data_IF_235245817111
#
_entry.id   IF_235245817111
#
_cell.length_a   1.000
_cell.length_b   1.000
_cell.length_c   1.000
_cell.angle_alpha   90.00
_cell.angle_beta   90.00
_cell.angle_gamma   90.00
#
_symmetry.space_group_name_H-M   'P 1'
#
loop_
_entity.id
_entity.type
_entity.pdbx_description
1 polymer ?
#
# COMPACT_ATOMS: atom_id res chain seq x y z
N UNK A 1 -10.59 -12.18 -28.48
CA UNK A 1 -10.08 -12.99 -27.29
C UNK A 1 -8.89 -13.14 -27.03
N UNK A 2 -7.79 -12.47 -25.93
CA UNK A 2 -6.67 -12.77 -26.30
C UNK A 2 -6.16 -14.19 -25.90
N UNK A 3 -5.63 -15.26 -26.69
CA UNK A 3 -5.65 -16.56 -26.15
C UNK A 3 -4.71 -16.47 -24.86
N UNK A 4 -5.39 -16.71 -24.16
CA UNK A 4 -4.12 -17.43 -22.80
C UNK A 4 -3.15 -18.53 -23.10
N UNK A 5 -2.00 -17.89 -23.27
CA UNK A 5 -0.92 -19.02 -22.53
C UNK A 5 -0.60 -19.33 -21.50
N UNK A 6 -0.12 -21.06 -22.22
CA UNK A 6 -0.27 -21.67 -20.83
C UNK A 6 1.03 -20.98 -19.83
N UNK A 7 0.04 -20.69 -18.60
CA UNK A 7 0.47 -19.52 -17.28
C UNK A 7 -0.39 -19.44 -16.76
N UNK A 8 0.30 -18.64 -15.37
CA UNK A 8 -0.89 -18.33 -14.40
C UNK A 8 -0.61 -16.90 -14.87
N UNK A 9 -2.50 -16.46 -14.94
CA UNK A 9 -2.68 -14.86 -15.01
C UNK A 9 -2.71 -14.14 -13.44
N UNK A 10 -2.14 -13.20 -13.04
CA UNK A 10 -1.63 -12.75 -11.84
C UNK A 10 -3.27 -11.94 -11.19
N UNK A 11 -3.65 -12.54 -10.78
CA UNK A 11 -5.11 -11.47 -10.09
C UNK A 11 -4.72 -10.49 -9.40
N UNK A 12 -3.31 -10.05 -8.43
CA UNK A 12 -3.14 -9.16 -7.59
C UNK A 12 -1.44 -9.07 -8.14
N UNK A 13 -1.80 -7.30 -8.05
CA UNK A 13 0.19 -6.91 -8.07
C UNK A 13 0.34 -5.69 -6.52
N UNK A 14 1.52 -6.71 -5.65
CA UNK A 14 1.64 -5.91 -4.63
C UNK A 14 2.67 -5.51 -4.64
N UNK A 15 2.44 -3.82 -4.50
CA UNK A 15 3.36 -3.19 -4.33
C UNK A 15 4.19 -2.93 -3.02
N UNK A 16 6.03 -3.19 -2.80
CA UNK A 16 6.71 -3.17 -1.67
C UNK A 16 7.06 -2.03 -1.48
N UNK A 17 6.84 -0.39 -1.75
CA UNK A 17 7.48 0.61 -2.18
C UNK A 17 8.21 0.91 -1.32
N UNK A 18 9.02 0.71 0.12
CA UNK A 18 9.69 0.92 0.87
C UNK A 18 10.16 -0.60 1.99
N UNK A 19 11.27 -0.55 2.10
CA UNK A 19 11.49 -1.39 3.55
C UNK A 19 11.62 -0.70 4.14
N UNK A 20 11.69 0.03 4.46
CA UNK A 20 11.52 1.34 5.66
C UNK A 20 9.89 1.14 6.75
N UNK A 21 10.31 0.78 8.04
CA UNK A 21 9.41 0.98 8.71
C UNK A 21 9.80 1.70 9.64
N UNK A 22 8.59 2.63 10.94
CA UNK A 22 8.80 2.98 12.15
C UNK A 22 8.33 2.03 13.32
N UNK A 23 8.21 0.74 12.89
CA UNK A 23 8.18 0.13 14.42
C UNK A 23 9.66 -1.29 14.01
N UNK A 24 9.95 -1.88 14.82
CA UNK A 24 10.75 -3.20 15.31
C UNK A 24 10.23 -4.30 15.65
N UNK A 25 9.19 -4.96 15.05
CA UNK A 25 8.62 -6.08 15.01
C UNK A 25 9.57 -7.55 15.81
N UNK A 26 9.30 -8.25 16.55
CA UNK A 26 10.10 -9.17 16.85
C UNK A 26 10.17 -10.38 15.85
N UNK A 27 8.86 -10.55 15.10
CA UNK A 27 8.61 -11.77 13.50
C UNK A 27 8.70 -10.75 12.64
N UNK A 28 8.93 -9.79 12.42
CA UNK A 28 9.36 -8.97 11.14
C UNK A 28 10.87 -9.46 10.33
N UNK A 29 10.21 -9.74 9.12
CA UNK A 29 11.58 -10.97 8.62
C UNK A 29 11.56 -9.94 7.23
N UNK A 30 11.26 -8.53 7.04
CA UNK A 30 11.68 -7.61 5.93
C UNK A 30 13.21 -7.09 6.61
N UNK A 31 14.00 -7.28 5.97
CA UNK A 31 15.53 -6.13 5.88
C UNK A 31 15.27 -4.55 5.69
N UNK A 32 15.25 -3.96 6.86
CA UNK A 32 15.02 -2.41 7.18
C UNK A 32 16.31 -1.87 6.60
N UNK A 33 16.73 -1.78 5.71
CA UNK A 33 17.73 -1.17 5.08
C UNK A 33 17.19 0.16 3.86
N UNK A 34 16.75 1.02 4.83
CA UNK A 34 15.67 2.23 3.92
C UNK A 34 16.16 1.97 2.23
N UNK A 35 15.45 0.87 2.08
CA UNK A 35 15.28 0.73 0.46
C UNK A 35 14.24 1.58 0.01
N UNK A 36 14.05 1.85 -1.37
CA UNK A 36 12.67 2.21 -1.81
C UNK A 36 12.70 1.30 -3.15
N UNK A 37 11.53 1.17 -3.89
CA UNK A 37 11.60 0.85 -5.09
C UNK A 37 11.16 2.08 -5.72
N UNK A 38 11.93 2.39 -6.72
CA UNK A 38 12.07 3.51 -7.86
C UNK A 38 10.67 3.85 -8.69
N UNK A 39 10.10 4.47 -8.17
CA UNK A 39 8.40 5.19 -8.86
C UNK A 39 8.89 5.35 -9.99
N UNK A 40 9.55 5.12 -11.20
CA UNK A 40 9.37 5.49 -12.85
C UNK A 40 9.36 4.28 -13.13
N UNK A 41 10.21 3.06 -12.64
CA UNK A 41 10.45 1.53 -12.83
C UNK A 41 8.80 0.61 -12.06
N UNK A 42 8.26 1.52 -11.41
CA UNK A 42 6.98 0.90 -10.96
C UNK A 42 5.93 0.83 -11.79
N UNK A 43 6.20 3.08 -12.63
CA UNK A 43 4.62 2.71 -13.21
C UNK A 43 5.13 2.39 -14.57
N UNK A 44 6.28 2.07 -15.08
CA UNK A 44 6.73 1.46 -16.54
C UNK A 44 6.04 -0.48 -16.45
N UNK A 45 6.52 -0.78 -15.02
CA UNK A 45 6.28 -2.22 -15.00
C UNK A 45 4.19 -2.20 -14.72
N UNK A 46 3.89 -1.01 -14.19
CA UNK A 46 2.27 -1.34 -14.18
C UNK A 46 1.99 -0.99 -15.54
N UNK A 47 2.26 -0.02 -16.62
CA UNK A 47 2.36 -0.22 -17.90
C UNK A 47 2.09 -1.56 -18.91
N UNK A 48 3.48 -1.95 -18.70
CA UNK A 48 3.64 -3.39 -18.87
C UNK A 48 2.79 -4.29 -18.25
N UNK A 49 2.21 -4.45 -17.11
CA UNK A 49 1.08 -5.00 -16.99
C UNK A 49 -0.11 -4.72 -17.51
N UNK A 50 -0.16 -3.54 -17.77
CA UNK A 50 -1.69 -3.16 -18.79
C UNK A 50 -2.04 -3.59 -20.02
N UNK A 51 -0.68 -3.63 -20.60
CA UNK A 51 -0.78 -4.31 -22.02
C UNK A 51 -1.03 -5.61 -21.87
N UNK A 52 -0.26 -6.80 -21.34
CA UNK A 52 -0.68 -8.01 -21.15
C UNK A 52 -1.62 -8.74 -20.13
N UNK A 53 -1.72 -8.28 -18.95
CA UNK A 53 -2.59 -8.77 -18.14
C UNK A 53 -4.26 -8.52 -18.16
N UNK A 54 -5.26 -9.12 -17.48
CA UNK A 54 -6.50 -8.70 -17.98
C UNK A 54 -7.10 -9.00 -16.24
N UNK A 55 -8.04 -8.05 -15.61
CA UNK A 55 -8.49 -8.48 -14.53
C UNK A 55 -7.76 -8.50 -13.03
N UNK A 56 -6.77 -7.37 -13.20
CA UNK A 56 -5.91 -7.68 -11.83
C UNK A 56 -6.23 -6.21 -11.00
N UNK A 57 -5.66 -6.64 -9.50
CA UNK A 57 -6.37 -4.97 -8.30
C UNK A 57 -4.52 -5.09 -8.14
N UNK A 58 -4.60 -4.20 -7.55
CA UNK A 58 -3.50 -3.15 -6.89
C UNK A 58 -3.53 -3.07 -5.41
N UNK A 59 -2.34 -4.17 -4.83
CA UNK A 59 -2.06 -3.83 -3.61
C UNK A 59 -1.07 -3.20 -3.01
N UNK A 60 -0.70 -3.48 -1.44
CA UNK A 60 0.62 -1.83 -0.94
C UNK A 60 0.84 -3.00 0.17
N UNK A 61 2.08 -3.57 0.37
CA UNK A 61 2.96 -3.80 1.68
C UNK A 61 4.37 -3.46 2.14
N UNK A 62 4.93 -4.27 1.87
CA UNK A 62 6.15 -3.66 2.35
C UNK A 62 6.89 -3.81 3.69
N UNK A 63 7.64 -2.45 4.21
CA UNK A 63 7.64 -2.09 5.60
C UNK A 63 6.66 -1.24 5.87
N UNK A 64 6.54 -0.08 5.83
CA UNK A 64 4.96 0.67 6.38
C UNK A 64 5.15 1.70 4.95
N UNK A 65 3.80 1.24 4.12
CA UNK A 65 3.33 1.93 2.60
C UNK A 65 3.53 3.36 3.23
N UNK A 66 2.95 3.76 4.29
CA UNK A 66 2.97 5.24 4.77
C UNK A 66 4.00 6.25 4.70
N UNK A 67 5.09 5.65 5.20
CA UNK A 67 6.39 6.18 4.94
C UNK A 67 7.12 6.12 3.53
N UNK A 68 6.37 5.87 2.62
CA UNK A 68 6.01 5.96 0.94
C UNK A 68 5.31 6.93 0.31
N UNK A 69 4.69 7.75 1.05
CA UNK A 69 2.89 7.99 0.48
C UNK A 69 3.37 8.62 -0.57
N UNK A 70 4.17 9.47 -1.50
CA UNK A 70 4.45 10.14 -2.86
C UNK A 70 4.47 8.85 -3.28
N UNK A 71 4.97 7.57 -3.08
CA UNK A 71 4.84 6.51 -4.37
C UNK A 71 3.52 6.31 -4.23
N UNK A 72 2.55 5.96 -3.21
CA UNK A 72 1.47 5.28 -3.17
C UNK A 72 0.61 6.23 -3.22
N UNK A 73 0.81 7.01 -3.68
CA UNK A 73 -0.67 8.25 -4.43
C UNK A 73 0.19 8.03 -5.56
N UNK A 74 1.12 8.12 -6.21
CA UNK A 74 1.20 7.92 -7.66
C UNK A 74 1.11 6.87 -8.06
N UNK A 75 0.99 5.92 -7.92
CA UNK A 75 0.82 4.54 -8.05
C UNK A 75 -0.89 4.00 -8.21
N UNK A 76 -1.75 4.78 -6.91
CA UNK A 76 -2.47 5.27 -7.12
C UNK A 76 -3.40 5.66 -7.96
N UNK A 77 -3.26 6.80 -8.53
CA UNK A 77 -3.81 7.85 -9.61
C UNK A 77 -3.55 7.19 -10.79
N UNK A 78 -2.40 6.21 -11.19
CA UNK A 78 -2.28 5.52 -12.64
C UNK A 78 -3.00 4.11 -12.64
N UNK A 79 -3.18 3.87 -11.31
CA UNK A 79 -4.17 2.33 -11.49
C UNK A 79 -5.76 2.88 -11.60
N UNK A 80 -5.56 4.32 -10.75
CA UNK A 80 -7.20 4.66 -10.55
C UNK A 80 -7.81 4.94 -12.35
N UNK A 81 -6.89 5.38 -12.61
CA UNK A 81 -7.12 6.50 -14.10
C UNK A 81 -7.11 5.09 -15.43
N UNK A 82 -6.15 3.99 -15.27
CA UNK A 82 -6.41 2.84 -15.99
C UNK A 82 -7.66 2.24 -15.61
N UNK A 83 -8.31 2.46 -14.63
CA UNK A 83 -9.82 1.70 -14.41
C UNK A 83 -9.53 0.08 -13.36
N UNK A 84 -8.29 0.04 -13.07
CA UNK A 84 -7.94 -1.06 -12.10
C UNK A 84 -8.44 -1.05 -10.62
N UNK A 85 -9.10 -1.81 -10.27
CA UNK A 85 -9.52 -1.98 -8.94
C UNK A 85 -8.27 -1.79 -7.97
N UNK A 86 -8.39 -1.74 -6.51
CA UNK A 86 -7.33 -2.23 -5.15
C UNK A 86 -8.29 -3.09 -4.49
N UNK A 87 -6.84 -4.03 -3.91
CA UNK A 87 -7.53 -4.64 -3.16
C UNK A 87 -6.64 -4.36 -1.39
N UNK A 88 -6.16 -4.19 -1.35
CA UNK A 88 -5.10 -3.77 0.15
C UNK A 88 -3.94 -2.87 0.56
N UNK A 89 -4.14 -1.91 1.13
CA UNK A 89 -2.78 -1.43 1.85
C UNK A 89 -2.81 -1.92 3.10
N UNK A 90 -2.06 -2.87 3.42
CA UNK A 90 -1.10 -2.92 4.36
C UNK A 90 -1.02 -1.99 5.76
N UNK A 91 -1.39 -1.75 6.75
CA UNK A 91 -0.34 -0.84 7.75
C UNK A 91 -0.32 -0.78 9.02
N UNK A 92 0.34 -0.61 9.22
CA UNK A 92 0.56 -0.88 11.25
C UNK A 92 -0.20 0.01 11.84
N UNK A 93 -0.40 1.04 11.57
CA UNK A 93 -1.56 1.76 11.83
C UNK A 93 -1.07 3.35 13.08
N UNK A 94 -0.08 2.96 13.29
CA UNK A 94 1.29 4.04 13.85
C UNK A 94 2.42 4.87 13.54
N UNK A 95 2.36 4.97 12.40
CA UNK A 95 3.10 5.89 11.43
C UNK A 95 3.08 7.19 11.62
N UNK A 96 2.25 8.04 11.94
CA UNK A 96 1.86 9.21 12.04
C UNK A 96 2.33 9.74 13.24
N UNK A 97 2.48 11.40 13.07
CA UNK A 97 2.54 12.45 14.44
C UNK A 97 1.44 12.38 14.96
N UNK A 98 0.56 13.25 14.48
CA UNK A 98 -0.64 13.98 15.11
C UNK A 98 -2.05 13.30 14.20
N UNK A 99 -3.16 13.77 15.03
CA UNK A 99 -3.96 13.46 13.71
C UNK A 99 -4.76 14.34 12.88
N UNK A 100 -3.97 15.30 12.74
CA UNK A 100 -4.07 15.84 11.19
C UNK A 100 -3.12 15.60 10.26
N UNK A 101 -2.08 15.00 11.00
CA UNK A 101 -1.25 14.19 10.28
C UNK A 101 -1.46 12.87 9.53
N UNK A 102 -2.10 12.13 10.25
CA UNK A 102 -3.08 10.88 10.19
C UNK A 102 -3.92 11.41 8.96
N UNK A 103 -5.14 12.09 9.19
CA UNK A 103 -6.33 12.64 8.18
C UNK A 103 -5.38 13.01 6.86
N UNK A 104 -4.81 13.53 6.81
CA UNK A 104 -4.40 14.32 5.86
C UNK A 104 -3.46 13.45 5.18
N UNK A 105 -3.23 12.55 5.65
CA UNK A 105 -2.19 11.36 4.88
C UNK A 105 -3.35 10.54 4.18
N UNK A 106 -4.49 10.07 5.08
CA UNK A 106 -5.26 9.03 4.88
C UNK A 106 -6.36 9.49 3.44
N UNK A 107 -6.52 10.65 3.22
CA UNK A 107 -7.24 11.58 2.51
C UNK A 107 -6.50 11.59 1.52
N UNK A 108 -5.17 12.04 1.25
CA UNK A 108 -4.27 11.74 -0.05
C UNK A 108 -4.53 10.29 -0.87
N UNK A 109 -4.59 9.16 0.77
CA UNK A 109 -4.46 7.84 -0.41
C UNK A 109 -5.95 7.94 -0.90
N UNK A 110 -7.07 8.23 -0.60
CA UNK A 110 -8.44 8.32 -0.77
C UNK A 110 -8.47 9.01 -2.53
N UNK A 111 -8.41 10.41 -1.88
CA UNK A 111 -8.11 11.52 -3.80
C UNK A 111 -7.06 11.18 -4.57
N UNK A 112 -6.51 9.79 -4.49
CA UNK A 112 -5.35 9.37 -5.42
C UNK A 112 -6.33 8.69 -5.99
N UNK A 113 -7.67 7.86 -5.44
CA UNK A 113 -8.37 6.71 -6.60
C UNK A 113 -8.27 5.37 -5.50
N UNK A 114 -7.47 5.48 -4.33
CA UNK A 114 -7.79 3.94 -3.80
C UNK A 114 -8.92 3.95 -3.52
N UNK A 115 -9.55 3.11 -3.13
CA UNK A 115 -11.01 2.41 -3.02
C UNK A 115 -11.18 1.33 -2.34
N UNK A 116 -9.63 0.83 -2.59
CA UNK A 116 -9.89 -0.71 -1.44
C UNK A 116 -9.64 -0.78 0.26
N UNK A 117 -9.29 -1.93 0.48
CA UNK A 117 -9.36 -2.14 1.70
C UNK A 117 -8.06 -1.87 2.40
N UNK A 118 -8.22 -0.94 3.37
CA UNK A 118 -7.20 -0.80 4.93
C UNK A 118 -6.86 -2.23 5.42
N UNK A 119 -5.89 -2.78 5.64
CA UNK A 119 -5.35 -3.53 6.33
C UNK A 119 -4.61 -3.59 7.10
N UNK A 120 -5.17 -3.29 8.71
CA UNK A 120 -4.65 -2.91 9.74
C UNK A 120 -3.90 -4.47 10.48
N UNK A 121 -2.78 -4.33 10.59
CA UNK A 121 -1.91 -5.40 11.52
C UNK A 121 -1.72 -4.96 12.92
N UNK A 122 -2.50 -5.74 13.75
CA UNK A 122 -2.27 -5.29 14.98
C UNK A 122 -2.23 -6.87 16.23
N UNK A 123 -0.97 -6.55 16.72
CA UNK A 123 -0.90 -7.93 17.44
C UNK A 123 0.36 -7.77 18.60
N UNK A 124 0.64 -8.31 19.78
CA UNK A 124 1.61 -8.84 20.21
C UNK A 124 2.59 -8.04 19.95
N UNK A 125 3.47 -8.62 19.01
CA UNK A 125 4.47 -8.62 18.29
C UNK A 125 4.87 -7.25 17.68
N UNK A 126 4.11 -6.42 17.11
CA UNK A 126 4.14 -5.15 17.00
C UNK A 126 4.85 -4.02 18.27
N UNK A 127 4.00 -4.22 18.98
CA UNK A 127 4.01 -3.20 20.28
C UNK A 127 3.38 -1.94 20.14
N UNK A 128 1.83 -1.98 19.28
CA UNK A 128 1.65 -0.70 19.14
C UNK A 128 0.60 -0.25 20.35
N UNK A 129 1.07 1.13 20.46
CA UNK A 129 0.00 2.11 21.36
C UNK A 129 -1.36 1.75 20.97
N UNK A 130 -1.91 1.19 21.86
CA UNK A 130 -3.46 0.95 21.91
C UNK A 130 -4.44 2.21 21.49
N UNK A 131 -3.82 3.68 22.46
CA UNK A 131 -4.72 4.72 21.62
C UNK A 131 -4.50 5.17 20.62
N UNK A 132 -2.94 5.04 19.89
CA UNK A 132 -3.29 5.28 18.67
C UNK A 132 -4.26 4.42 17.34
N UNK A 133 -4.22 3.02 18.02
CA UNK A 133 -5.01 1.74 16.78
C UNK A 133 -6.38 2.42 16.86
N UNK A 134 -6.83 3.17 18.27
CA UNK A 134 -8.02 3.43 18.13
C UNK A 134 -8.54 5.07 17.48
N UNK A 135 -7.51 5.84 17.55
CA UNK A 135 -7.38 7.07 16.82
C UNK A 135 -7.29 6.67 15.25
N UNK A 136 -6.58 6.27 14.55
CA UNK A 136 -6.63 5.32 13.60
C UNK A 136 -7.61 4.97 13.25
N UNK A 137 -8.43 3.76 14.11
CA UNK A 137 -9.64 3.45 13.50
C UNK A 137 -10.69 4.68 13.08
N UNK A 138 -11.14 5.20 13.93
CA UNK A 138 -11.66 6.23 14.26
C UNK A 138 -11.50 7.20 13.05
N UNK A 139 -10.45 7.53 12.82
CA UNK A 139 -10.16 8.46 11.53
C UNK A 139 -10.48 7.48 10.29
N UNK A 140 -10.00 6.83 10.11
CA UNK A 140 -10.71 6.18 9.08
C UNK A 140 -11.82 6.12 8.69
N UNK A 141 -12.58 6.20 9.61
CA UNK A 141 -14.45 6.20 9.83
C UNK A 141 -14.72 7.59 9.37
N UNK A 142 -14.38 8.23 9.50
CA UNK A 142 -14.89 9.67 9.00
C UNK A 142 -14.41 10.24 7.69
#
# INVERSE_FOLDING_TARGET
MKKQGPGFNPEEIIFCPTSLCNLKCAHCFVDQKNSRLNLNDALAFLDDCLGHLSDFKIGFSGGEPFLALDFVNAVCKKAFDAGLMFDRLMTNGVWWNNEDDLARCLTSVRDAGFDGKIGLSFDVFHGQPIDKIFTFIDTCHR
#
